data_IF_531333802531
#
_entry.id   IF_531333802531
#
_cell.length_a   1.000
_cell.length_b   1.000
_cell.length_c   1.000
_cell.angle_alpha   90.00
_cell.angle_beta   90.00
_cell.angle_gamma   90.00
#
_symmetry.space_group_name_H-M   'P 1'
#
loop_
_entity.id
_entity.type
_entity.pdbx_description
1 polymer ?
#
# COMPACT_ATOMS: atom_id res chain seq x y z
N UNK A 1 13.65 -3.52 11.06
CA UNK A 1 14.87 -3.24 10.10
C UNK A 1 14.87 -2.07 9.17
N UNK A 2 15.45 -1.15 9.12
CA UNK A 2 15.24 0.05 7.65
C UNK A 2 15.24 -0.73 6.52
N UNK A 3 14.51 -0.05 5.57
CA UNK A 3 14.56 -0.50 3.91
C UNK A 3 15.96 -0.07 3.78
N UNK A 4 16.72 -1.04 3.44
CA UNK A 4 17.62 -0.73 2.45
C UNK A 4 17.83 0.00 0.90
N UNK A 5 17.92 1.00 0.82
CA UNK A 5 18.42 1.30 -0.56
C UNK A 5 18.89 1.10 -1.86
N UNK A 6 19.85 0.23 -1.40
CA UNK A 6 19.86 -0.49 -2.47
C UNK A 6 19.53 -1.65 -3.34
N UNK A 7 18.16 -1.87 -2.62
CA UNK A 7 17.50 -2.81 -2.18
C UNK A 7 15.85 -1.93 -3.29
N UNK A 8 15.95 -1.37 -3.42
CA UNK A 8 14.86 -0.47 -3.96
C UNK A 8 14.96 -0.30 -5.72
N UNK A 9 13.54 -0.64 -6.45
CA UNK A 9 13.74 -0.76 -7.79
C UNK A 9 12.99 0.53 -8.26
N UNK A 10 13.20 1.07 -8.86
CA UNK A 10 12.96 2.81 -9.46
C UNK A 10 12.70 2.99 -10.71
N UNK A 11 11.53 3.06 -11.16
CA UNK A 11 11.16 3.31 -12.60
C UNK A 11 11.66 4.76 -13.61
N UNK A 12 12.52 5.54 -12.45
CA UNK A 12 12.50 6.63 -12.85
C UNK A 12 13.86 6.95 -12.36
N UNK A 13 14.99 7.37 -12.64
CA UNK A 13 16.09 8.08 -12.24
C UNK A 13 15.84 9.16 -11.49
N UNK A 14 17.22 9.33 -10.45
CA UNK A 14 16.70 10.31 -9.05
C UNK A 14 16.73 11.72 -9.63
N UNK A 15 17.50 12.46 -10.44
CA UNK A 15 17.13 13.70 -11.46
C UNK A 15 16.28 13.77 -12.12
N UNK A 16 15.33 13.03 -12.42
CA UNK A 16 14.03 13.10 -12.84
C UNK A 16 12.66 12.81 -12.12
N UNK A 17 12.85 12.78 -10.80
CA UNK A 17 11.66 12.22 -10.01
C UNK A 17 10.90 13.86 -9.44
N UNK A 18 11.87 14.87 -9.04
CA UNK A 18 10.84 15.88 -8.31
C UNK A 18 10.14 16.56 -9.28
N UNK A 19 8.89 16.84 -8.41
CA UNK A 19 7.47 17.15 -8.94
C UNK A 19 6.88 16.14 -9.30
N UNK A 20 6.88 14.98 -9.61
CA UNK A 20 5.83 13.93 -10.33
C UNK A 20 5.59 13.21 -8.86
N UNK A 21 4.34 12.67 -8.81
CA UNK A 21 3.61 11.73 -8.38
C UNK A 21 4.52 10.53 -7.66
N UNK A 22 4.84 9.69 -6.46
CA UNK A 22 5.25 9.07 -6.20
C UNK A 22 4.40 7.85 -5.90
N UNK A 23 4.77 6.72 -6.17
CA UNK A 23 3.86 5.32 -6.46
C UNK A 23 4.45 4.32 -5.58
N UNK A 24 4.55 3.80 -4.87
CA UNK A 24 5.14 2.97 -3.66
C UNK A 24 4.44 1.61 -3.76
N UNK A 25 5.22 0.54 -4.44
CA UNK A 25 4.98 -1.29 -4.65
C UNK A 25 5.24 -1.84 -2.82
N UNK A 26 4.22 -2.27 -2.32
CA UNK A 26 4.81 -3.28 -1.22
C UNK A 26 4.50 -4.92 -1.49
N UNK A 27 5.36 -5.64 -1.69
CA UNK A 27 5.06 -7.22 -2.35
C UNK A 27 4.41 -7.83 -1.22
N UNK A 28 3.71 -8.79 -1.37
CA UNK A 28 3.27 -9.91 -0.95
C UNK A 28 4.90 -10.51 0.32
N UNK A 29 4.43 -11.53 1.02
CA UNK A 29 5.31 -12.31 2.18
C UNK A 29 5.64 -12.93 1.31
N UNK A 30 7.35 -13.44 1.53
CA UNK A 30 7.83 -14.46 0.53
C UNK A 30 8.02 -14.03 -0.93
N UNK A 31 7.97 -12.83 -1.68
CA UNK A 31 8.30 -12.34 -2.68
C UNK A 31 9.30 -10.89 -2.55
N UNK A 32 9.40 -10.16 -3.29
CA UNK A 32 10.00 -9.11 -3.56
C UNK A 32 10.24 -7.95 -4.33
N UNK A 33 11.37 -6.94 -4.50
CA UNK A 33 10.80 -5.97 -5.01
C UNK A 33 10.89 -6.46 -6.55
N UNK A 34 10.73 -7.00 -7.33
CA UNK A 34 10.83 -6.97 -8.83
C UNK A 34 9.38 -7.30 -9.28
N UNK A 35 8.48 -7.93 -7.99
CA UNK A 35 7.32 -8.85 -8.28
C UNK A 35 5.70 -7.48 -8.61
N UNK A 36 5.31 -6.62 -8.03
CA UNK A 36 4.89 -5.52 -8.30
C UNK A 36 5.17 -4.98 -9.16
N UNK A 37 6.76 -4.72 -9.22
CA UNK A 37 7.49 -3.27 -10.25
C UNK A 37 7.19 -4.00 -11.77
N UNK A 38 7.20 -5.82 -12.40
CA UNK A 38 6.16 -5.68 -13.38
C UNK A 38 5.02 -5.31 -13.80
N UNK A 39 4.30 -5.00 -12.83
CA UNK A 39 2.80 -4.52 -13.10
C UNK A 39 2.95 -2.82 -13.19
N UNK A 40 4.01 -2.49 -13.63
CA UNK A 40 4.82 -0.86 -14.21
C UNK A 40 3.62 -0.66 -15.23
N UNK A 41 3.76 -1.51 -16.49
CA UNK A 41 2.97 -0.91 -17.78
C UNK A 41 2.03 -0.70 -17.33
N UNK A 42 1.07 -0.96 -16.64
CA UNK A 42 -0.93 -1.14 -16.68
C UNK A 42 -0.69 0.13 -15.03
N UNK A 43 0.17 1.16 -14.80
CA UNK A 43 0.08 1.58 -13.65
C UNK A 43 0.30 3.09 -14.56
N UNK A 44 0.17 4.44 -14.03
CA UNK A 44 -0.08 5.18 -14.38
C UNK A 44 1.76 5.81 -14.84
N UNK A 45 1.96 6.04 -15.81
CA UNK A 45 3.08 6.56 -16.80
C UNK A 45 3.97 7.86 -15.95
N UNK A 46 2.96 8.29 -15.58
CA UNK A 46 3.57 9.54 -15.18
C UNK A 46 3.74 9.47 -13.58
N UNK A 47 3.65 8.32 -13.09
CA UNK A 47 4.27 8.59 -11.60
C UNK A 47 5.28 8.01 -11.95
N UNK A 48 6.33 8.58 -10.64
CA UNK A 48 8.04 7.66 -10.43
C UNK A 48 7.26 6.29 -9.46
N UNK A 49 7.59 5.30 -9.91
CA UNK A 49 7.39 4.04 -9.29
C UNK A 49 8.38 3.72 -8.55
N UNK A 50 7.89 3.38 -7.19
CA UNK A 50 9.31 3.01 -6.21
C UNK A 50 9.40 1.04 -5.49
N UNK A 51 9.68 0.63 -5.67
CA UNK A 51 9.31 -0.70 -5.50
C UNK A 51 10.24 -0.90 -4.25
N UNK A 52 10.27 -1.33 -2.91
CA UNK A 52 10.95 -1.57 -1.84
C UNK A 52 10.76 -2.75 -1.77
N UNK A 53 12.43 -3.72 -1.56
CA UNK A 53 12.04 -5.02 -0.80
C UNK A 53 12.28 -5.41 0.80
N UNK A 54 11.05 -5.85 1.31
CA UNK A 54 11.29 -6.12 2.64
C UNK A 54 12.65 -6.78 3.40
N UNK A 55 12.62 -6.47 5.00
CA UNK A 55 14.09 -6.46 5.32
C UNK A 55 14.30 -7.82 5.62
N UNK A 56 13.67 -8.56 6.06
CA UNK A 56 13.46 -10.15 6.76
C UNK A 56 13.30 -11.34 5.22
N UNK A 57 14.69 -12.34 5.33
CA UNK A 57 14.68 -13.00 4.68
C UNK A 57 13.13 -14.09 4.88
N UNK A 58 12.42 -14.71 4.29
CA UNK A 58 11.34 -15.95 3.93
C UNK A 58 11.05 -16.49 3.10
N UNK A 59 11.67 -17.65 3.16
CA UNK A 59 11.74 -18.61 2.00
C UNK A 59 12.91 -18.61 0.92
N UNK A 60 12.21 -18.30 -0.13
CA UNK A 60 13.37 -17.99 -1.69
C UNK A 60 12.95 -16.00 -1.93
N UNK A 61 11.91 -15.62 -0.91
CA UNK A 61 11.90 -14.09 -0.74
C UNK A 61 11.86 -13.34 0.62
N UNK A 62 11.21 -12.64 0.70
CA UNK A 62 11.10 -11.17 1.59
C UNK A 62 9.90 -11.08 2.25
N UNK A 63 9.94 -11.04 3.62
CA UNK A 63 9.20 -10.30 4.26
C UNK A 63 9.40 -9.07 5.06
N UNK A 64 8.18 -8.61 5.42
CA UNK A 64 8.21 -6.91 6.09
C UNK A 64 8.30 -7.37 7.18
N UNK A 65 7.34 -7.99 8.11
CA UNK A 65 7.40 -8.57 9.38
C UNK A 65 7.41 -9.80 9.92
N UNK A 66 7.63 -10.02 10.77
CA UNK A 66 7.65 -11.53 11.46
C UNK A 66 5.88 -12.05 11.46
N UNK A 67 5.14 -12.75 10.78
CA UNK A 67 4.22 -13.00 10.74
C UNK A 67 3.98 -13.83 12.32
N UNK A 68 4.74 -14.73 12.47
CA UNK A 68 4.47 -15.61 13.42
C UNK A 68 4.45 -14.83 15.10
N UNK A 69 4.98 -13.65 14.92
CA UNK A 69 5.10 -12.97 15.76
C UNK A 69 3.76 -12.38 16.43
N UNK A 70 3.18 -12.17 17.91
CA UNK A 70 2.00 -11.57 18.41
C UNK A 70 2.31 -10.08 17.79
N UNK A 71 0.75 -9.79 16.95
CA UNK A 71 0.80 -8.58 16.70
C UNK A 71 0.23 -7.81 17.38
N UNK A 72 0.38 -5.96 17.97
CA UNK A 72 0.81 -5.44 16.72
C UNK A 72 2.24 -4.67 16.24
N UNK A 73 2.98 -5.36 17.54
CA UNK A 73 4.37 -4.60 17.83
C UNK A 73 5.25 -5.28 16.54
N UNK A 74 5.53 -6.01 15.62
CA UNK A 74 6.04 -5.94 14.33
C UNK A 74 5.79 -5.31 12.95
N UNK A 75 4.57 -5.15 13.02
CA UNK A 75 3.85 -4.26 12.35
C UNK A 75 3.87 -3.23 12.66
N UNK A 76 3.84 -2.66 13.63
CA UNK A 76 3.72 -1.22 13.98
C UNK A 76 5.34 -0.63 13.79
N UNK A 77 6.40 -1.57 14.40
CA UNK A 77 7.69 -1.12 13.81
C UNK A 77 8.34 -1.17 12.68
N UNK A 78 7.62 -2.52 11.54
CA UNK A 78 7.54 -2.40 10.12
C UNK A 78 7.15 -1.13 9.82
N UNK A 79 6.11 -0.46 10.09
CA UNK A 79 5.30 0.66 9.58
C UNK A 79 5.81 2.12 9.96
N UNK A 80 6.29 2.24 11.32
CA UNK A 80 7.34 3.22 11.65
C UNK A 80 8.55 3.26 10.33
N UNK A 81 9.29 2.23 10.11
CA UNK A 81 10.44 2.28 9.45
C UNK A 81 10.40 2.47 8.19
N UNK A 82 8.73 1.64 7.42
CA UNK A 82 8.50 2.37 6.23
C UNK A 82 8.50 3.73 5.73
N UNK A 83 7.49 4.20 7.18
CA UNK A 83 7.48 6.12 7.46
C UNK A 83 8.59 6.54 7.25
N UNK A 84 9.77 6.17 8.11
CA UNK A 84 11.11 6.86 8.01
C UNK A 84 11.57 7.16 6.78
N UNK A 85 11.46 6.16 5.43
CA UNK A 85 11.86 5.64 4.28
C UNK A 85 10.99 6.46 3.83
N UNK A 86 9.67 6.67 3.72
CA UNK A 86 8.55 7.23 2.88
C UNK A 86 8.75 9.11 3.32
N UNK A 87 9.68 9.67 4.32
CA UNK A 87 9.60 10.56 4.59
C UNK A 87 10.76 11.23 3.46
N UNK A 88 11.82 10.55 3.67
CA UNK A 88 13.05 10.93 2.86
C UNK A 88 12.44 10.46 0.74
N UNK A 89 11.69 9.51 0.99
CA UNK A 89 11.46 9.20 -0.61
C UNK A 89 10.26 10.27 -1.09
N UNK A 90 9.51 10.90 -0.35
CA UNK A 90 8.82 11.86 -0.75
C UNK A 90 8.84 13.53 -0.54
N UNK A 91 10.11 13.35 -0.51
CA UNK A 91 10.99 15.04 -0.33
C UNK A 91 10.42 16.16 -1.60
N UNK A 92 10.54 14.80 -2.55
CA UNK A 92 10.33 15.85 -3.89
C UNK A 92 9.28 15.80 -4.76
N UNK A 93 8.69 14.97 -4.01
CA UNK A 93 7.11 14.28 -4.82
C UNK A 93 5.88 15.08 -4.68
N UNK A 94 5.35 15.04 -5.92
CA UNK A 94 3.66 16.16 -5.68
C UNK A 94 2.99 15.20 -4.91
N UNK A 95 2.77 14.27 -4.79
CA UNK A 95 2.43 13.46 -4.05
C UNK A 95 2.53 11.70 -3.84
N UNK A 96 2.16 11.43 -2.72
CA UNK A 96 2.35 9.46 -2.50
C UNK A 96 1.42 8.54 -2.54
N UNK A 97 1.20 7.72 -3.36
CA UNK A 97 0.14 6.57 -2.79
C UNK A 97 1.00 5.76 -2.75
N UNK A 98 0.51 4.74 -1.68
CA UNK A 98 1.09 3.56 -1.46
C UNK A 98 -0.30 2.39 -2.04
N UNK A 99 0.54 1.21 -2.75
CA UNK A 99 0.13 0.18 -3.35
C UNK A 99 0.58 -1.30 -2.87
N UNK A 100 0.05 -1.95 -1.79
CA UNK A 100 0.61 -3.35 -1.15
C UNK A 100 -0.46 -4.35 -1.78
N UNK A 101 0.63 -5.50 -2.02
CA UNK A 101 -0.15 -6.45 -2.18
C UNK A 101 -0.56 -7.38 -0.86
N UNK A 102 -1.04 -7.93 0.00
CA UNK A 102 -1.33 -9.42 1.16
C UNK A 102 -0.45 -8.58 2.12
N UNK A 103 0.68 -9.30 2.60
CA UNK A 103 1.28 -8.56 3.64
C UNK A 103 1.72 -6.83 3.54
N UNK A 104 2.25 -6.69 2.29
CA UNK A 104 2.76 -5.45 1.65
C UNK A 104 1.62 -4.61 1.85
N UNK A 105 -0.01 -4.78 1.86
CA UNK A 105 -1.15 -4.20 1.90
C UNK A 105 -1.27 -4.06 3.63
N UNK A 106 -1.56 -5.26 4.06
CA UNK A 106 -1.27 -4.97 5.78
C UNK A 106 -0.13 -3.79 6.09
N UNK A 107 1.07 -3.91 5.51
CA UNK A 107 1.89 -3.37 6.04
C UNK A 107 1.74 -1.45 5.46
N UNK A 108 1.09 -1.42 4.81
CA UNK A 108 0.80 0.25 3.86
C UNK A 108 -0.22 0.55 4.81
N UNK A 109 -1.42 -0.03 5.04
CA UNK A 109 -2.24 0.44 5.37
C UNK A 109 -1.86 0.47 7.47
N UNK A 110 -0.94 -0.03 8.14
CA UNK A 110 -0.35 0.65 8.96
C UNK A 110 0.35 1.57 8.96
N UNK A 111 0.86 1.99 8.21
CA UNK A 111 1.89 3.28 7.65
C UNK A 111 1.02 4.11 7.71
N UNK A 112 -0.14 4.44 7.19
CA UNK A 112 -1.07 5.43 6.98
C UNK A 112 -1.68 5.65 7.83
N UNK A 113 -1.96 4.30 8.79
CA UNK A 113 -2.87 4.94 9.87
C UNK A 113 -2.01 5.34 11.59
N UNK A 114 -0.59 4.97 11.07
CA UNK A 114 0.23 5.60 12.28
C UNK A 114 0.71 7.34 11.66
N UNK A 115 0.75 7.33 10.23
CA UNK A 115 1.63 8.95 9.86
C UNK A 115 0.96 9.26 8.67
N UNK A 116 -0.23 9.16 8.75
CA UNK A 116 -1.43 9.21 7.75
C UNK A 116 -0.99 10.97 6.99
N UNK A 117 -0.19 11.62 7.18
CA UNK A 117 0.65 12.88 6.83
C UNK A 117 1.61 12.15 5.52
N UNK A 118 2.03 11.57 5.65
CA UNK A 118 3.19 10.17 4.71
C UNK A 118 2.03 10.00 3.09
N UNK A 119 1.33 9.54 3.36
CA UNK A 119 0.31 8.54 2.23
C UNK A 119 -0.64 9.43 2.05
N UNK A 120 -1.27 9.92 0.62
CA UNK A 120 -1.98 10.69 0.30
C UNK A 120 -3.08 10.07 -0.25
N UNK A 121 -2.70 8.87 -0.80
CA UNK A 121 -3.81 7.77 -1.07
C UNK A 121 -3.29 6.30 -1.07
N UNK A 122 -4.40 5.11 -0.59
CA UNK A 122 -3.82 4.08 -0.74
C UNK A 122 -4.90 2.62 -1.75
N UNK A 123 -3.82 2.00 -2.11
CA UNK A 123 -5.08 0.67 -2.97
C UNK A 123 -4.21 -0.87 -2.02
N UNK A 124 -5.21 -0.95 -1.58
CA UNK A 124 -4.68 -2.64 -0.84
C UNK A 124 -5.14 -3.89 -1.58
N UNK A 125 -4.73 -4.24 -1.56
CA UNK A 125 -5.01 -5.59 -2.85
C UNK A 125 -4.63 -6.79 -1.92
N UNK A 126 -6.29 -7.85 -1.46
CA UNK A 126 -5.90 -8.78 -0.78
C UNK A 126 -5.45 -8.67 0.50
N UNK A 127 -5.55 -7.42 0.85
CA UNK A 127 -4.68 -7.02 2.19
C UNK A 127 -5.82 -7.16 3.41
N UNK A 128 -5.58 -6.76 4.15
CA UNK A 128 -6.70 -6.36 5.73
C UNK A 128 -6.23 -5.38 6.68
N UNK A 129 -7.04 -5.08 7.40
CA UNK A 129 -6.55 -4.05 8.85
C UNK A 129 -6.33 -5.29 9.93
N UNK A 130 -5.66 -4.57 10.31
CA UNK A 130 -5.32 -5.05 11.80
C UNK A 130 -5.97 -4.90 13.02
N UNK A 131 -6.70 -5.70 13.56
CA UNK A 131 -7.88 -5.89 14.35
C UNK A 131 -7.68 -4.78 16.25
N UNK A 132 -6.39 -4.40 16.25
CA UNK A 132 -5.63 -3.92 17.33
C UNK A 132 -6.11 -2.10 16.52
N UNK A 133 -6.50 -1.86 17.98
CA UNK A 133 -6.54 0.17 17.76
C UNK A 133 -5.62 1.18 17.99
N UNK A 134 -5.29 1.28 17.00
CA UNK A 134 -3.94 2.51 16.56
C UNK A 134 -4.68 3.84 17.37
N UNK A 135 -3.45 4.42 17.72
CA UNK A 135 -3.53 5.59 18.25
C UNK A 135 -3.90 7.09 16.70
N UNK A 136 -3.81 6.25 15.68
CA UNK A 136 -4.25 7.42 14.43
C UNK A 136 -5.45 6.88 14.37
N UNK A 137 -6.29 6.02 14.98
CA UNK A 137 -7.48 5.76 14.12
C UNK A 137 -8.49 6.88 14.38
N UNK A 138 -8.69 7.64 15.20
CA UNK A 138 -9.16 9.18 15.94
C UNK A 138 -9.13 10.27 14.52
N UNK A 139 -7.64 10.46 14.37
CA UNK A 139 -7.31 11.15 13.38
C UNK A 139 -7.82 10.58 11.42
N UNK A 140 -7.58 9.24 11.14
CA UNK A 140 -8.12 8.97 9.91
C UNK A 140 -9.48 8.87 9.68
N UNK A 141 -10.93 8.86 10.88
CA UNK A 141 -12.05 9.33 11.04
C UNK A 141 -12.53 10.68 10.30
N UNK A 142 -11.44 11.62 10.84
CA UNK A 142 -11.75 12.98 10.13
C UNK A 142 -11.04 13.18 8.88
N UNK A 143 -9.61 12.66 8.35
CA UNK A 143 -9.71 12.79 7.20
C UNK A 143 -9.76 11.81 5.82
N UNK A 144 -10.25 10.99 6.28
CA UNK A 144 -11.18 10.06 5.36
C UNK A 144 -9.60 9.67 4.11
N UNK A 145 -8.94 9.40 4.25
CA UNK A 145 -7.84 9.31 3.06
C UNK A 145 -8.63 8.52 1.82
N UNK A 146 -8.48 8.75 0.51
CA UNK A 146 -9.03 7.34 -0.50
C UNK A 146 -8.50 6.41 -0.62
N UNK A 147 -9.04 5.63 0.00
CA UNK A 147 -8.55 3.85 -0.21
C UNK A 147 -9.03 3.03 -1.36
N UNK A 148 -8.70 3.00 -1.94
CA UNK A 148 -8.97 1.53 -2.91
C UNK A 148 -8.70 -0.19 -2.47
N UNK A 149 -9.65 -0.51 -2.19
CA UNK A 149 -9.56 -1.88 -1.65
C UNK A 149 -9.84 -3.23 -2.66
N UNK A 150 -8.92 -3.86 -3.40
CA UNK A 150 -9.70 -4.70 -3.75
C UNK A 150 -9.46 -6.33 -3.32
N UNK A 151 -10.29 -7.22 -4.25
CA UNK A 151 -10.39 -8.52 -3.18
C UNK A 151 -10.98 -10.06 -4.33
N UNK A 152 -10.63 -11.08 -4.26
CA UNK A 152 -11.47 -11.80 -4.67
C UNK A 152 -12.49 -12.76 -3.51
N UNK A 153 -13.08 -13.46 -4.05
CA UNK A 153 -14.67 -13.81 -3.28
C UNK A 153 -14.06 -15.20 -3.60
N UNK A 154 -12.81 -15.90 -4.23
CA UNK A 154 -12.22 -17.01 -4.10
C UNK A 154 -10.91 -17.03 -3.47
N UNK A 155 -10.64 -15.99 -2.94
CA UNK A 155 -9.81 -15.78 -1.68
C UNK A 155 -9.21 -16.72 -0.27
N UNK A 156 -8.85 -18.16 -0.50
CA UNK A 156 -8.81 -18.60 0.54
C UNK A 156 -7.68 -18.17 1.83
N UNK A 157 -7.22 -17.22 1.65
CA UNK A 157 -5.74 -17.19 2.42
C UNK A 157 -6.31 -15.81 3.32
N UNK A 158 -7.00 -15.01 3.13
CA UNK A 158 -7.19 -14.34 3.98
C UNK A 158 -8.90 -14.61 4.49
N UNK A 159 -8.80 -14.76 5.79
CA UNK A 159 -9.54 -14.94 6.65
C UNK A 159 -11.23 -14.34 6.70
N UNK A 160 -12.56 -15.22 6.27
CA UNK A 160 -13.99 -14.27 5.92
C UNK A 160 -14.18 -13.09 7.16
N UNK A 161 -14.01 -13.48 8.23
CA UNK A 161 -13.88 -12.99 9.70
C UNK A 161 -13.49 -11.62 9.78
N UNK A 162 -11.63 -10.99 8.94
CA UNK A 162 -10.95 -10.07 8.99
C UNK A 162 -11.83 -9.38 7.80
N UNK A 163 -12.06 -10.24 6.51
CA UNK A 163 -12.84 -9.26 5.68
C UNK A 163 -13.85 -8.74 6.20
N UNK A 164 -14.57 -8.86 7.00
CA UNK A 164 -15.96 -8.28 7.40
C UNK A 164 -15.33 -7.01 8.38
N UNK A 165 -14.35 -7.52 9.27
CA UNK A 165 -13.92 -6.56 10.30
C UNK A 165 -13.11 -5.45 9.20
N UNK A 166 -12.26 -5.50 8.49
CA UNK A 166 -11.58 -4.99 7.63
C UNK A 166 -12.46 -3.78 6.96
N UNK A 167 -13.70 -4.39 6.06
CA UNK A 167 -14.62 -3.18 5.91
C UNK A 167 -15.15 -2.67 6.80
N UNK A 168 -15.76 -2.52 7.71
CA UNK A 168 -16.25 -2.40 8.89
C UNK A 168 -15.20 -0.63 9.02
N UNK A 169 -14.07 -0.88 9.22
CA UNK A 169 -13.04 -0.33 9.70
C UNK A 169 -12.50 0.68 8.35
N UNK A 170 -12.40 0.21 7.07
CA UNK A 170 -12.18 1.24 6.29
C UNK A 170 -13.49 1.93 5.91
N UNK A 171 -14.86 1.37 6.01
CA UNK A 171 -15.88 2.49 5.69
C UNK A 171 -16.25 3.82 7.13
N UNK A 172 -15.48 3.40 8.21
CA UNK A 172 -15.14 4.24 9.19
C UNK A 172 -14.28 5.32 8.73
N UNK A 173 -12.76 5.11 7.99
CA UNK A 173 -12.05 5.72 8.29
C UNK A 173 -11.05 6.05 7.13
N UNK A 174 -11.71 5.89 6.44
CA UNK A 174 -11.53 6.00 4.61
C UNK A 174 -12.78 6.48 4.16
N UNK A 175 -12.33 7.46 2.65
CA UNK A 175 -13.47 7.45 1.67
C UNK A 175 -12.74 6.18 0.56
N UNK A 176 -13.62 4.76 1.00
CA UNK A 176 -13.52 3.60 0.39
C UNK A 176 -14.26 3.42 -0.99
N UNK A 177 -13.15 3.03 -1.79
CA UNK A 177 -13.40 2.31 -2.91
C UNK A 177 -13.31 0.59 -2.96
N UNK A 178 -14.76 0.18 -2.56
CA UNK A 178 -13.91 -1.09 -2.76
C UNK A 178 -14.64 -1.77 -4.03
N UNK A 179 -13.86 -3.49 -4.54
CA UNK A 179 -13.72 -3.92 -5.54
C UNK A 179 -13.76 -5.23 -5.23
N UNK A 180 -15.06 -6.18 -5.86
CA UNK A 180 -15.49 -7.62 -5.14
C UNK A 180 -15.00 -8.04 -5.72
N UNK A 181 -14.54 -8.93 -6.47
CA UNK A 181 -13.94 -10.25 -7.96
C UNK A 181 -14.22 -11.48 -7.92
N UNK A 182 -15.21 -12.00 -8.61
CA UNK A 182 -15.51 -12.98 -8.22
C UNK A 182 -15.03 -13.72 -9.50
N UNK A 183 -15.40 -15.37 -8.51
CA UNK A 183 -14.18 -16.33 -8.82
C UNK A 183 -12.67 -15.90 -8.67
N UNK A 184 -12.19 -15.42 -7.92
CA UNK A 184 -10.98 -14.47 -8.18
C UNK A 184 -10.17 -15.03 -6.90
N UNK A 185 -9.28 -15.71 -6.76
CA UNK A 185 -8.45 -16.59 -5.62
C UNK A 185 -7.16 -15.05 -4.72
N UNK A 186 -6.14 -15.56 -4.53
CA UNK A 186 -5.59 -14.75 -3.59
C UNK A 186 -4.21 -13.91 -4.62
N UNK A 187 -4.38 -13.48 -6.05
CA UNK A 187 -3.55 -12.50 -7.14
C UNK A 187 -4.38 -11.55 -7.26
N UNK A 188 -3.58 -10.73 -8.60
CA UNK A 188 -4.02 -9.75 -9.06
C UNK A 188 -4.64 -9.99 -10.39
N UNK A 189 -5.87 -9.42 -10.60
CA UNK A 189 -6.33 -9.53 -11.98
C UNK A 189 -5.89 -8.24 -13.09
N UNK A 190 -5.93 -8.46 -14.38
CA UNK A 190 -5.82 -7.24 -14.95
C UNK A 190 -7.21 -6.35 -14.95
N UNK A 191 -8.42 -7.01 -14.77
CA UNK A 191 -9.55 -6.16 -14.71
C UNK A 191 -9.09 -5.14 -13.51
N UNK A 192 -8.37 -5.36 -12.24
CA UNK A 192 -8.60 -5.18 -10.97
C UNK A 192 -7.25 -4.40 -11.47
N UNK A 193 -6.57 -4.20 -11.95
CA UNK A 193 -5.26 -3.63 -12.88
C UNK A 193 -6.08 -1.90 -13.50
N UNK A 194 -6.64 -2.30 -13.96
CA UNK A 194 -7.23 -1.10 -14.91
C UNK A 194 -7.92 -0.32 -13.76
N UNK A 195 -9.08 -0.30 -12.84
CA UNK A 195 -9.78 0.15 -11.57
C UNK A 195 -8.62 0.69 -10.68
N UNK A 196 -7.19 -0.06 -10.58
CA UNK A 196 -6.64 0.23 -9.82
C UNK A 196 -5.64 1.73 -9.84
N UNK A 197 -5.75 1.87 -11.90
CA UNK A 197 -4.93 2.39 -12.48
C UNK A 197 -5.73 4.07 -12.56
N UNK A 198 -7.45 3.49 -12.73
CA UNK A 198 -8.57 4.79 -12.83
C UNK A 198 -8.67 5.46 -11.32
N UNK A 199 -8.41 4.69 -10.16
CA UNK A 199 -8.29 5.39 -9.19
C UNK A 199 -6.96 5.89 -8.54
N UNK A 200 -5.73 5.37 -8.74
CA UNK A 200 -4.68 6.40 -9.05
C UNK A 200 -4.57 7.81 -9.96
N UNK A 201 -5.05 7.53 -10.62
CA UNK A 201 -5.30 8.58 -11.90
C UNK A 201 -6.27 9.88 -10.86
N UNK A 202 -7.09 9.55 -10.36
CA UNK A 202 -8.42 10.19 -9.76
C UNK A 202 -7.73 10.82 -8.91
N UNK A 203 -6.75 10.78 -7.78
CA UNK A 203 -6.31 10.71 -6.49
C UNK A 203 -4.72 11.37 -6.54
N UNK A 204 -3.92 10.94 -7.77
CA UNK A 204 -2.64 11.66 -7.71
C UNK A 204 -2.41 12.97 -7.48
N UNK A 205 -3.10 13.67 -6.58
CA UNK A 205 -2.82 14.95 -6.63
C UNK A 205 -3.33 16.47 -6.75
N UNK A 206 -3.36 15.75 -8.12
CA UNK A 206 -4.11 17.23 -9.74
C UNK A 206 -5.61 17.50 -8.78
N UNK A 207 -5.97 17.76 -7.70
CA UNK A 207 -7.14 18.85 -7.04
C UNK A 207 -6.41 20.01 -7.97
N UNK A 208 -7.38 20.29 -8.97
CA UNK A 208 -7.19 21.99 -9.76
C UNK A 208 -7.71 22.31 -8.98
N UNK A 209 -6.74 23.59 -8.30
CA UNK A 209 -7.48 24.32 -7.58
C UNK A 209 -8.71 25.01 -8.28
N UNK A 210 -10.24 24.61 -7.57
CA UNK A 210 -11.51 25.46 -8.26
C UNK A 210 -10.90 27.02 -7.35
N UNK A 211 -10.84 27.72 -8.56
CA UNK A 211 -10.59 28.95 -8.66
C UNK A 211 -12.21 29.38 -8.80
#
# INVERSE_FOLDING_TARGET
MPIDPAAVIWSTPVGQRAGKPLLVLLHGLGSNEGALFQLSPYLPLDHVIASPRGPIPAGDGWSWFDVAAARPAPLNESADELADWLATARADASSVAVLGFSQGGVLGLQALRRHPELVDSLVLLSGIADETVDPGDPELEVLRPPIFWGRGTADDVVPVEQVAATRDWLEEHSTLTERIYEDVGHWITDAELGEVHSFLREHDGHQEASR
#
